data_IF_814654811764
#
_entry.id   IF_814654811764
#
_cell.length_a   1.000
_cell.length_b   1.000
_cell.length_c   1.000
_cell.angle_alpha   90.00
_cell.angle_beta   90.00
_cell.angle_gamma   90.00
#
_symmetry.space_group_name_H-M   'P 1'
#
loop_
_entity.id
_entity.type
_entity.pdbx_description
1 polymer ?
#
# COMPACT_ATOMS: atom_id res chain seq x y z
N UNK A 1 4.04 -4.31 -6.94
CA UNK A 1 3.97 -5.27 -6.17
C UNK A 1 2.99 -5.84 -5.71
N UNK A 2 2.52 -7.28 -5.78
CA UNK A 2 0.85 -7.51 -4.91
C UNK A 2 1.78 -7.70 -3.29
N UNK A 3 0.75 -8.07 -2.29
CA UNK A 3 1.14 -8.15 -1.09
C UNK A 3 1.89 -9.53 -0.89
N UNK A 4 0.99 -10.06 -2.06
CA UNK A 4 1.86 -11.83 -2.23
C UNK A 4 3.39 -11.71 -2.71
N UNK A 5 3.51 -10.79 -4.01
CA UNK A 5 4.69 -10.45 -4.72
C UNK A 5 5.81 -10.03 -3.05
N UNK A 6 5.67 -9.67 -2.49
CA UNK A 6 6.32 -8.74 -1.20
C UNK A 6 6.30 -9.98 -0.41
N UNK A 7 5.82 -10.68 0.07
CA UNK A 7 5.78 -11.47 0.80
C UNK A 7 6.70 -12.92 0.40
N UNK A 8 6.68 -12.87 -1.14
CA UNK A 8 7.49 -13.75 -2.04
C UNK A 8 8.97 -13.82 -1.61
N UNK A 9 9.27 -12.03 -2.18
CA UNK A 9 10.77 -11.62 -1.76
C UNK A 9 10.97 -11.42 -0.13
N UNK A 10 10.24 -11.70 0.81
CA UNK A 10 10.67 -11.63 2.48
C UNK A 10 10.96 -12.96 2.23
N UNK A 11 10.33 -14.35 1.72
CA UNK A 11 10.80 -15.54 2.27
C UNK A 11 12.09 -15.65 1.27
N UNK A 12 12.52 -15.00 0.19
CA UNK A 12 13.48 -15.49 -0.16
C UNK A 12 14.97 -14.82 0.67
N UNK A 13 14.64 -14.00 1.24
CA UNK A 13 15.78 -12.96 2.16
C UNK A 13 15.83 -13.81 3.65
N UNK A 14 14.70 -15.11 3.73
CA UNK A 14 14.88 -15.55 4.96
C UNK A 14 15.37 -16.95 4.70
N UNK A 15 16.15 -16.82 3.18
CA UNK A 15 16.39 -18.56 2.80
C UNK A 15 15.87 -19.73 2.86
N UNK A 16 14.22 -19.34 2.49
CA UNK A 16 13.73 -20.42 2.21
C UNK A 16 13.41 -21.38 1.46
N UNK A 17 13.70 -22.69 1.73
CA UNK A 17 14.09 -23.41 0.74
C UNK A 17 13.06 -24.20 -0.16
N UNK A 18 11.55 -24.00 0.30
CA UNK A 18 10.40 -24.79 -0.13
C UNK A 18 9.48 -23.58 0.04
N UNK A 19 9.24 -23.06 -1.12
CA UNK A 19 7.95 -21.81 -1.00
C UNK A 19 6.87 -22.31 -1.84
N UNK A 20 5.86 -22.17 -0.76
CA UNK A 20 4.36 -22.82 -1.22
C UNK A 20 3.74 -21.71 -1.56
N UNK A 21 2.99 -21.88 -2.81
CA UNK A 21 1.82 -20.52 -3.03
C UNK A 21 0.88 -20.88 -3.29
N UNK A 22 -0.17 -20.53 -2.16
CA UNK A 22 -1.80 -21.06 -1.94
C UNK A 22 -2.20 -19.72 -1.99
N UNK A 23 -4.06 -19.92 -2.61
CA UNK A 23 -4.98 -18.73 -2.81
C UNK A 23 -4.24 -17.81 -3.87
N UNK A 24 -3.20 -18.03 -4.34
CA UNK A 24 -2.47 -16.91 -5.88
C UNK A 24 -3.25 -17.51 -6.99
N UNK A 25 -4.59 -16.89 -6.95
CA UNK A 25 -5.34 -17.54 -8.50
C UNK A 25 -4.80 -16.93 -9.43
N UNK A 26 -4.65 -15.36 -9.41
CA UNK A 26 -4.70 -14.25 -10.40
C UNK A 26 -5.04 -14.46 -11.89
N UNK A 27 -6.25 -14.86 -11.61
CA UNK A 27 -6.99 -15.30 -12.46
C UNK A 27 -8.58 -14.61 -12.00
N UNK A 28 -9.79 -14.83 -12.76
CA UNK A 28 -11.13 -15.16 -12.71
C UNK A 28 -11.68 -16.51 -12.49
N UNK A 29 -12.85 -16.16 -11.09
CA UNK A 29 -13.26 -17.89 -11.35
C UNK A 29 -14.14 -18.21 -12.41
N UNK A 30 -14.42 -19.22 -13.03
CA UNK A 30 -15.19 -19.32 -13.85
C UNK A 30 -16.77 -18.91 -14.24
N UNK A 31 -17.29 -18.23 -12.79
CA UNK A 31 -18.52 -17.97 -12.81
C UNK A 31 -17.89 -16.31 -13.12
N UNK A 32 -16.56 -15.48 -13.39
CA UNK A 32 -16.44 -14.36 -13.32
C UNK A 32 -15.83 -13.28 -12.40
N UNK A 33 -16.13 -14.23 -11.28
CA UNK A 33 -15.81 -13.03 -9.97
C UNK A 33 -14.54 -13.33 -9.66
N UNK A 34 -14.12 -11.73 -9.06
CA UNK A 34 -13.10 -11.51 -8.64
C UNK A 34 -12.33 -12.53 -7.27
N UNK A 35 -13.39 -12.67 -6.63
CA UNK A 35 -13.26 -13.10 -4.82
C UNK A 35 -14.65 -13.85 -5.03
N UNK A 36 -14.77 -14.60 -3.65
CA UNK A 36 -15.26 -15.18 -3.46
C UNK A 36 -16.85 -14.45 -2.90
N UNK A 37 -17.98 -14.83 -3.07
CA UNK A 37 -18.94 -14.51 -2.80
C UNK A 37 -19.75 -14.05 -1.67
N UNK A 38 -18.71 -14.05 -0.67
CA UNK A 38 -18.90 -13.72 0.94
C UNK A 38 -18.33 -12.53 0.86
N UNK A 39 -16.93 -12.00 -0.19
CA UNK A 39 -16.47 -10.98 -0.06
C UNK A 39 -17.62 -9.65 0.22
N UNK A 40 -17.39 -8.68 1.41
CA UNK A 40 -18.11 -7.73 1.91
C UNK A 40 -18.26 -6.83 0.75
N UNK A 41 -17.18 -5.98 -0.30
CA UNK A 41 -16.96 -5.71 -0.85
C UNK A 41 -16.85 -5.98 -2.27
N UNK A 42 -17.81 -6.65 -2.64
CA UNK A 42 -17.90 -7.64 -4.03
C UNK A 42 -18.83 -6.49 -4.68
N UNK A 43 -19.34 -5.94 -4.60
CA UNK A 43 -19.90 -4.74 -5.56
C UNK A 43 -18.66 -3.69 -5.99
N UNK A 44 -18.06 -3.79 -5.27
CA UNK A 44 -16.20 -2.65 -5.97
C UNK A 44 -16.26 -3.13 -7.10
N UNK A 45 -16.21 -4.57 -7.42
CA UNK A 45 -15.61 -5.38 -8.66
C UNK A 45 -16.73 -5.67 -9.64
N UNK A 46 -18.08 -5.34 -9.36
CA UNK A 46 -18.74 -5.02 -10.47
C UNK A 46 -18.32 -4.36 -12.29
N UNK A 47 -18.33 -5.96 -13.26
CA UNK A 47 -18.30 -5.27 -14.47
C UNK A 47 -16.57 -5.55 -14.83
N UNK A 48 -16.09 -5.72 -13.60
CA UNK A 48 -14.46 -6.29 -13.71
C UNK A 48 -14.42 -6.86 -15.16
N UNK A 49 -14.85 -8.10 -14.71
CA UNK A 49 -14.72 -9.26 -15.85
C UNK A 49 -15.04 -8.95 -17.06
N UNK A 50 -15.92 -8.24 -17.48
CA UNK A 50 -16.36 -7.94 -18.49
C UNK A 50 -15.59 -6.46 -19.52
N UNK A 51 -15.22 -6.19 -18.15
CA UNK A 51 -14.02 -5.18 -18.66
C UNK A 51 -12.33 -5.81 -20.06
N UNK A 52 -11.94 -6.64 -18.81
CA UNK A 52 -10.62 -7.54 -19.03
C UNK A 52 -11.06 -8.50 -19.63
N UNK A 53 -12.15 -9.31 -19.81
CA UNK A 53 -12.67 -10.62 -20.68
C UNK A 53 -12.27 -10.46 -21.88
N UNK A 54 -11.46 -11.31 -22.59
CA UNK A 54 -10.43 -11.73 -23.67
C UNK A 54 -9.19 -11.03 -23.94
N UNK A 55 -8.87 -9.77 -22.75
CA UNK A 55 -7.85 -9.10 -23.05
C UNK A 55 -6.87 -9.57 -22.49
N UNK A 56 -7.05 -10.15 -21.43
CA UNK A 56 -5.99 -10.87 -20.40
C UNK A 56 -6.01 -12.08 -20.48
N UNK A 57 -5.49 -13.03 -20.89
CA UNK A 57 -5.19 -14.19 -20.74
C UNK A 57 -3.96 -15.33 -20.46
N UNK A 58 -4.07 -15.99 -19.85
CA UNK A 58 -2.87 -16.62 -19.31
C UNK A 58 -3.11 -18.98 -19.13
N UNK A 59 -2.06 -19.01 -19.41
CA UNK A 59 -2.02 -20.61 -19.32
C UNK A 59 -2.93 -21.03 -17.79
N UNK A 60 -3.99 -21.91 -17.90
CA UNK A 60 -4.60 -22.74 -16.49
C UNK A 60 -3.28 -23.53 -15.90
N UNK A 61 -3.35 -23.48 -14.38
CA UNK A 61 -2.75 -24.25 -13.59
C UNK A 61 -3.12 -25.49 -14.45
N UNK A 62 -1.88 -26.71 -14.36
CA UNK A 62 -1.63 -27.76 -15.02
C UNK A 62 -1.63 -27.66 -16.36
N UNK A 63 -1.75 -26.68 -17.20
CA UNK A 63 -1.14 -26.22 -18.31
C UNK A 63 -2.34 -26.61 -19.78
N UNK A 64 -3.46 -26.71 -19.10
CA UNK A 64 -4.58 -27.09 -20.15
C UNK A 64 -5.79 -26.11 -20.25
N UNK A 65 -5.66 -25.28 -21.52
CA UNK A 65 -6.46 -24.47 -21.85
C UNK A 65 -6.12 -23.14 -21.32
N UNK A 66 -6.91 -22.03 -21.33
CA UNK A 66 -6.89 -20.48 -20.60
C UNK A 66 -7.34 -20.31 -19.62
N UNK A 67 -6.92 -19.44 -18.92
CA UNK A 67 -7.67 -18.56 -17.73
C UNK A 67 -7.70 -17.38 -18.52
N UNK A 68 -8.98 -16.98 -17.32
CA UNK A 68 -8.79 -15.20 -17.94
C UNK A 68 -8.82 -14.11 -16.61
N UNK A 69 -8.12 -13.36 -17.06
CA UNK A 69 -7.06 -12.49 -15.79
C UNK A 69 -7.32 -11.13 -16.11
N UNK A 70 -6.69 -10.26 -15.59
CA UNK A 70 -6.96 -8.77 -15.63
C UNK A 70 -5.19 -8.07 -15.76
N UNK A 71 -5.12 -7.12 -16.23
CA UNK A 71 -3.98 -6.54 -16.26
C UNK A 71 -2.76 -6.17 -15.33
N UNK A 72 -3.72 -5.99 -13.70
CA UNK A 72 -2.59 -5.96 -13.24
C UNK A 72 -2.23 -7.62 -12.26
N UNK A 73 -3.12 -8.52 -12.32
CA UNK A 73 -3.03 -9.98 -11.89
C UNK A 73 -1.98 -10.29 -13.28
N UNK A 74 -1.89 -10.19 -14.85
CA UNK A 74 -0.66 -10.40 -15.07
C UNK A 74 0.42 -9.96 -15.28
N UNK A 75 0.64 -8.72 -14.76
CA UNK A 75 1.85 -7.86 -14.39
C UNK A 75 2.47 -8.76 -12.78
N UNK A 76 1.76 -9.00 -11.62
CA UNK A 76 1.99 -9.44 -10.74
C UNK A 76 2.17 -11.11 -10.97
N UNK A 77 2.18 -11.85 -11.95
CA UNK A 77 2.12 -12.76 -12.22
C UNK A 77 3.49 -13.18 -13.10
N UNK A 78 3.75 -12.46 -13.67
CA UNK A 78 5.29 -11.60 -14.86
C UNK A 78 6.55 -11.56 -13.80
N UNK A 79 5.91 -10.76 -12.41
CA UNK A 79 6.99 -10.35 -11.18
C UNK A 79 7.17 -11.66 -10.47
N UNK A 80 6.16 -12.68 -10.15
CA UNK A 80 6.61 -14.49 -9.31
C UNK A 80 7.43 -14.55 -10.83
N UNK A 81 7.02 -15.10 -12.30
CA UNK A 81 8.31 -15.35 -12.67
C UNK A 81 9.76 -14.98 -12.94
N UNK A 82 9.44 -14.24 -12.85
CA UNK A 82 11.06 -12.68 -13.13
C UNK A 82 11.71 -13.37 -11.76
N UNK A 83 11.40 -12.96 -10.02
CA UNK A 83 11.65 -13.55 -8.92
C UNK A 83 12.23 -14.83 -8.91
N UNK A 84 11.14 -15.43 -9.29
CA UNK A 84 11.29 -17.48 -9.42
C UNK A 84 12.54 -17.59 -10.29
N UNK A 85 12.41 -17.02 -11.68
CA UNK A 85 14.08 -17.44 -12.28
C UNK A 85 15.14 -16.97 -11.53
N UNK A 86 15.20 -16.22 -10.77
CA UNK A 86 16.30 -15.24 -10.35
C UNK A 86 16.85 -16.15 -9.27
N UNK A 87 15.83 -16.29 -8.48
CA UNK A 87 16.17 -16.92 -7.17
C UNK A 87 16.20 -18.40 -6.90
N UNK A 88 15.63 -18.53 -7.38
CA UNK A 88 15.77 -20.62 -7.92
C UNK A 88 17.47 -20.83 -8.20
N UNK A 89 17.94 -19.76 -8.99
CA UNK A 89 19.18 -20.10 -9.71
C UNK A 89 20.27 -19.48 -8.33
N UNK A 90 19.78 -18.52 -7.84
CA UNK A 90 20.81 -18.17 -6.75
C UNK A 90 20.83 -18.36 -5.57
N UNK A 91 19.79 -18.73 -5.08
CA UNK A 91 19.30 -19.57 -3.71
C UNK A 91 19.19 -21.39 -3.46
N UNK A 92 18.87 -21.70 -4.63
CA UNK A 92 18.40 -23.36 -4.60
C UNK A 92 16.90 -22.90 -3.71
N UNK A 93 16.35 -22.16 -4.62
CA UNK A 93 14.91 -22.84 -3.61
C UNK A 93 14.40 -23.25 -4.31
N UNK A 94 12.73 -23.86 -4.26
CA UNK A 94 12.17 -24.47 -4.59
C UNK A 94 10.51 -23.65 -4.43
N UNK A 95 9.48 -23.17 -5.85
CA UNK A 95 8.67 -22.47 -5.83
C UNK A 95 7.49 -23.88 -6.62
N UNK A 96 6.40 -23.76 -5.26
CA UNK A 96 5.17 -24.81 -5.50
C UNK A 96 3.75 -24.09 -5.71
N UNK A 97 3.55 -23.98 -7.10
CA UNK A 97 2.30 -23.31 -6.78
C UNK A 97 0.93 -24.64 -6.32
N UNK A 98 0.27 -24.15 -5.48
CA UNK A 98 -0.60 -25.32 -5.02
C UNK A 98 -1.91 -24.34 -5.16
N UNK A 99 -2.08 -23.63 -6.00
CA UNK A 99 -3.78 -22.81 -6.27
C UNK A 99 -4.06 -23.75 -7.47
N UNK A 100 -5.28 -24.70 -7.13
CA UNK A 100 -5.50 -25.91 -8.14
C UNK A 100 -6.62 -24.30 -8.93
N UNK A 101 -6.50 -24.46 -10.11
CA UNK A 101 -7.66 -23.90 -11.41
C UNK A 101 -7.59 -22.09 -11.83
N UNK A 102 -6.11 -21.97 -10.61
CA UNK A 102 -5.97 -20.22 -11.32
C UNK A 102 -5.09 -20.58 -12.44
N UNK A 103 -4.06 -19.21 -12.46
CA UNK A 103 -3.06 -19.18 -13.22
C UNK A 103 -1.71 -20.06 -13.12
N UNK A 104 -1.50 -20.82 -14.26
CA UNK A 104 0.09 -20.94 -14.48
C UNK A 104 0.99 -20.43 -14.05
N UNK A 105 1.87 -20.10 -13.10
CA UNK A 105 3.00 -19.56 -12.58
C UNK A 105 4.22 -19.81 -13.31
N UNK A 106 5.12 -19.48 -14.47
CA UNK A 106 6.10 -19.99 -14.97
C UNK A 106 7.05 -20.32 -13.88
N UNK A 107 8.30 -21.45 -14.04
CA UNK A 107 8.96 -22.06 -13.03
C UNK A 107 8.57 -22.32 -11.81
N UNK A 108 7.27 -22.22 -11.37
CA UNK A 108 7.13 -23.32 -10.58
C UNK A 108 7.05 -24.44 -10.96
N UNK A 109 6.42 -25.36 -9.39
CA UNK A 109 6.16 -26.81 -9.71
C UNK A 109 4.93 -26.72 -9.27
N UNK A 110 3.78 -27.28 -10.12
CA UNK A 110 1.94 -27.61 -9.83
C UNK A 110 1.75 -28.90 -8.94
N UNK A 111 1.79 -28.52 -7.77
CA UNK A 111 1.11 -29.85 -6.79
C UNK A 111 -0.17 -29.10 -5.76
N UNK A 112 -0.78 -29.94 -6.09
CA UNK A 112 -2.13 -30.19 -4.84
C UNK A 112 -1.46 -29.62 -3.75
N UNK A 113 -2.23 -28.91 -2.75
CA UNK A 113 -1.80 -27.88 -1.52
C UNK A 113 -2.02 -29.27 -0.93
N UNK A 114 -2.78 -30.77 -0.78
CA UNK A 114 -2.74 -31.95 0.20
C UNK A 114 -1.64 -32.06 -0.08
N UNK A 115 -1.10 -32.43 -1.51
CA UNK A 115 0.00 -33.38 -1.05
C UNK A 115 1.45 -32.37 -0.74
N UNK A 116 1.51 -30.80 -0.71
CA UNK A 116 2.28 -30.34 -0.21
C UNK A 116 2.55 -29.97 1.21
N UNK A 117 1.17 -30.57 2.05
CA UNK A 117 1.28 -30.91 3.05
C UNK A 117 1.63 -32.34 3.44
N UNK A 118 1.52 -33.18 2.85
CA UNK A 118 2.01 -34.72 3.26
C UNK A 118 3.08 -34.72 2.86
N UNK A 119 3.93 -33.78 2.52
CA UNK A 119 5.37 -34.37 1.87
C UNK A 119 6.08 -32.98 2.27
N UNK A 120 5.90 -31.79 2.30
CA UNK A 120 6.85 -30.96 2.72
C UNK A 120 6.60 -30.36 4.21
N UNK A 121 5.23 -30.69 4.70
CA UNK A 121 4.82 -30.13 6.32
C UNK A 121 4.70 -31.45 6.92
N UNK A 122 5.07 -32.36 6.40
CA UNK A 122 5.08 -34.06 7.41
C UNK A 122 5.61 -34.09 8.63
N UNK A 123 6.19 -33.22 9.38
CA UNK A 123 7.37 -32.92 10.29
C UNK A 123 6.93 -32.14 11.13
N UNK A 124 6.77 -32.28 12.59
CA UNK A 124 6.66 -31.20 13.55
C UNK A 124 8.36 -30.55 13.78
N UNK A 125 8.38 -29.34 13.22
CA UNK A 125 9.36 -28.65 13.42
C UNK A 125 9.96 -28.31 14.88
N UNK A 126 10.69 -28.56 15.30
CA UNK A 126 11.05 -27.64 16.83
C UNK A 126 11.83 -26.91 15.96
N UNK A 127 11.15 -25.50 16.30
CA UNK A 127 11.50 -24.26 14.89
C UNK A 127 12.16 -23.74 16.41
N UNK A 128 13.46 -22.86 15.87
CA UNK A 128 14.40 -22.14 16.86
C UNK A 128 13.81 -20.80 17.44
N UNK A 129 12.64 -20.54 17.08
CA UNK A 129 12.36 -19.38 17.51
C UNK A 129 12.01 -19.52 18.78
N UNK A 130 12.25 -18.68 19.58
CA UNK A 130 11.45 -18.54 21.04
C UNK A 130 10.45 -18.02 20.79
N UNK A 131 9.06 -18.70 21.39
CA UNK A 131 7.82 -18.50 22.07
C UNK A 131 7.51 -17.11 21.78
N UNK A 132 7.38 -15.87 21.26
CA UNK A 132 6.68 -14.88 21.38
C UNK A 132 5.22 -14.95 22.47
N UNK A 133 5.65 -14.61 23.69
CA UNK A 133 4.71 -14.62 24.39
C UNK A 133 4.05 -13.25 24.41
N UNK A 134 2.67 -12.95 24.46
CA UNK A 134 1.91 -11.66 24.64
C UNK A 134 2.80 -10.83 26.42
N UNK A 135 2.95 -9.80 25.78
CA UNK A 135 3.80 -8.70 27.35
C UNK A 135 2.65 -8.54 27.92
N UNK A 136 3.56 -8.76 29.00
CA UNK A 136 2.25 -8.11 30.42
C UNK A 136 1.23 -7.31 30.53
N UNK A 137 0.46 -7.42 30.69
CA UNK A 137 -0.73 -6.55 30.72
C UNK A 137 -0.58 -4.89 31.54
N UNK A 138 0.34 -5.24 32.13
CA UNK A 138 0.86 -3.64 32.70
C UNK A 138 2.16 -2.99 31.19
N UNK A 139 2.74 -4.25 30.92
CA UNK A 139 3.24 -3.65 29.61
C UNK A 139 2.48 -2.89 28.27
N UNK A 140 1.64 -4.01 28.27
CA UNK A 140 1.02 -3.40 26.78
C UNK A 140 0.19 -2.13 27.24
N UNK A 141 -0.39 -1.58 28.81
CA UNK A 141 -0.60 -0.62 29.01
C UNK A 141 -0.18 0.24 28.75
N UNK A 142 1.41 0.30 29.47
CA UNK A 142 2.21 1.14 29.27
C UNK A 142 2.69 1.93 27.37
N UNK A 143 2.79 0.61 26.91
CA UNK A 143 2.55 1.15 25.55
C UNK A 143 1.61 1.64 24.79
N UNK A 144 0.53 1.53 25.39
CA UNK A 144 -0.61 2.09 24.79
C UNK A 144 -0.77 3.31 25.12
N UNK A 145 -0.24 3.77 26.82
CA UNK A 145 -0.21 5.08 27.55
C UNK A 145 0.75 6.05 26.82
N UNK A 146 1.69 5.15 26.29
CA UNK A 146 3.16 5.97 25.55
C UNK A 146 2.52 6.57 24.46
N UNK A 147 1.94 5.46 23.37
CA UNK A 147 1.44 5.99 22.02
C UNK A 147 0.10 6.86 22.56
N UNK A 148 -0.64 7.08 23.24
CA UNK A 148 -2.08 7.87 23.63
C UNK A 148 -0.93 9.13 24.01
N UNK A 149 -0.07 9.26 24.70
CA UNK A 149 0.38 10.37 25.04
C UNK A 149 1.16 11.11 23.98
N UNK A 150 2.07 10.57 22.83
CA UNK A 150 2.44 10.86 21.87
C UNK A 150 1.30 11.82 20.99
N UNK A 151 0.08 10.66 20.87
CA UNK A 151 -0.68 11.09 20.18
C UNK A 151 -1.75 12.54 20.51
N UNK A 152 -1.60 12.44 21.63
CA UNK A 152 -2.57 13.52 22.63
C UNK A 152 -1.29 14.89 22.27
N UNK A 153 0.27 14.79 22.69
CA UNK A 153 0.90 15.88 22.22
C UNK A 153 1.00 16.29 20.96
N UNK A 154 0.84 15.95 20.06
CA UNK A 154 1.12 16.15 18.66
C UNK A 154 -0.97 16.77 18.33
N UNK A 155 -1.94 16.08 18.74
CA UNK A 155 -2.92 16.50 19.04
C UNK A 155 -2.85 18.59 19.77
N UNK A 156 -2.27 18.60 20.81
CA UNK A 156 -2.03 19.71 21.68
C UNK A 156 -1.01 20.31 20.89
N UNK A 157 -0.40 20.17 20.41
CA UNK A 157 0.77 20.81 19.56
C UNK A 157 0.14 21.58 18.39
N UNK A 158 -0.78 20.65 17.55
CA UNK A 158 -1.59 20.82 16.21
C UNK A 158 -2.64 21.79 16.27
N UNK A 159 -3.36 22.39 17.51
CA UNK A 159 -4.02 23.19 18.22
C UNK A 159 -3.31 24.57 18.52
N UNK A 160 -2.14 24.43 18.83
CA UNK A 160 -1.76 25.59 19.72
C UNK A 160 -1.14 26.50 18.21
N UNK A 161 -0.28 25.39 16.75
CA UNK A 161 0.25 25.73 15.94
C UNK A 161 -1.18 26.37 15.17
N UNK A 162 -2.20 25.74 15.06
CA UNK A 162 -3.10 26.31 14.86
C UNK A 162 -3.80 28.26 14.99
N UNK A 163 -3.81 28.30 16.29
CA UNK A 163 -3.60 29.79 17.05
C UNK A 163 -3.17 30.13 16.32
N UNK A 164 -1.76 29.98 16.50
CA UNK A 164 -0.81 30.77 15.77
C UNK A 164 -0.65 31.34 14.39
N UNK A 165 -1.02 30.35 13.93
CA UNK A 165 -1.35 30.86 12.29
C UNK A 165 -2.39 31.69 11.92
N UNK A 166 -3.55 31.32 12.44
CA UNK A 166 -4.60 32.07 12.76
C UNK A 166 -4.22 33.95 12.92
N UNK A 167 -3.24 34.21 14.34
CA UNK A 167 -3.15 34.99 14.52
C UNK A 167 -1.93 35.88 13.69
N UNK A 168 -1.07 34.74 13.15
CA UNK A 168 -0.42 35.97 12.15
C UNK A 168 -1.33 35.55 11.01
N UNK A 169 -2.39 35.28 10.61
CA UNK A 169 -3.24 35.29 9.38
C UNK A 169 -4.05 36.74 9.29
N UNK A 170 -4.53 36.60 10.53
CA UNK A 170 -5.29 38.06 10.83
C UNK A 170 -4.46 39.49 11.01
N UNK A 171 -3.12 39.61 11.36
CA UNK A 171 -2.32 40.28 11.35
C UNK A 171 -2.09 40.86 10.03
N UNK A 172 -1.48 39.44 9.07
CA UNK A 172 -0.94 39.82 7.61
C UNK A 172 -2.29 40.48 6.88
N UNK A 173 -3.09 40.12 7.41
CA UNK A 173 -4.28 40.73 6.49
C UNK A 173 -4.94 42.07 6.97
N UNK A 174 -4.52 42.34 7.85
CA UNK A 174 -4.97 43.88 8.60
C UNK A 174 -3.71 44.84 8.25
N UNK A 175 -2.98 44.73 7.49
CA UNK A 175 -1.58 44.81 6.61
C UNK A 175 -1.90 45.18 5.61
N UNK A 176 -2.40 44.55 5.10
CA UNK A 176 -2.45 44.16 3.87
C UNK A 176 -3.47 45.37 3.20
N UNK A 177 -4.82 45.24 4.34
CA UNK A 177 -5.73 46.34 4.21
C UNK A 177 -5.08 47.58 4.14
N UNK A 178 -4.58 47.96 5.22
CA UNK A 178 -4.11 49.29 5.43
C UNK A 178 -3.04 49.42 4.47
N UNK A 179 -2.16 49.03 3.46
CA UNK A 179 -1.94 49.02 2.88
C UNK A 179 -1.77 50.76 1.90
N UNK A 180 -1.08 51.92 2.15
CA UNK A 180 -0.86 52.83 0.39
C UNK A 180 -0.11 52.32 0.11
N UNK A 181 0.70 52.84 -1.22
CA UNK A 181 1.08 52.34 -2.15
C UNK A 181 2.40 52.96 -1.70
N UNK A 182 2.94 53.23 -0.57
CA UNK A 182 4.66 53.55 -0.04
C UNK A 182 5.25 51.77 0.00
N UNK A 183 6.60 52.70 -0.25
CA UNK A 183 7.35 51.17 0.00
C UNK A 183 8.00 50.80 1.11
N UNK A 184 7.78 51.28 2.07
CA UNK A 184 7.64 51.32 3.37
C UNK A 184 6.93 50.08 3.95
N UNK A 185 5.53 49.91 3.41
CA UNK A 185 4.65 49.80 3.92
C UNK A 185 4.76 48.47 2.86
N UNK A 186 4.72 48.24 1.87
CA UNK A 186 5.38 46.99 0.93
C UNK A 186 6.08 46.22 1.97
N UNK A 187 7.20 46.64 2.06
CA UNK A 187 8.94 45.98 2.32
C UNK A 187 8.16 45.43 4.17
N UNK A 188 7.21 46.10 4.85
CA UNK A 188 6.74 45.58 6.26
C UNK A 188 5.79 44.19 5.86
N UNK A 189 4.87 44.42 5.20
CA UNK A 189 3.66 43.32 4.36
C UNK A 189 4.68 41.78 3.65
N UNK A 190 5.84 42.35 2.73
CA UNK A 190 6.66 41.17 3.19
C UNK A 190 7.66 40.12 3.88
N UNK A 191 8.06 41.37 5.05
CA UNK A 191 8.68 41.12 5.87
C UNK A 191 7.76 39.83 6.75
N UNK A 192 6.32 40.12 6.94
CA UNK A 192 5.35 39.64 7.91
C UNK A 192 5.07 37.79 7.16
N UNK A 193 4.87 38.35 5.62
CA UNK A 193 4.43 36.89 4.90
C UNK A 193 5.82 35.95 5.04
N UNK A 194 7.11 36.64 4.89
CA UNK A 194 8.14 36.34 4.92
C UNK A 194 8.20 35.13 6.44
N UNK A 195 8.14 36.01 7.50
CA UNK A 195 8.06 35.36 8.95
C UNK A 195 7.04 34.28 8.83
N UNK A 196 6.20 34.24 8.23
CA UNK A 196 5.02 33.16 8.27
C UNK A 196 5.48 31.61 7.41
N UNK A 197 6.00 32.05 6.47
CA UNK A 197 6.23 31.40 5.56
C UNK A 197 7.58 30.53 6.24
N UNK A 198 8.62 31.00 6.76
CA UNK A 198 9.58 30.68 7.65
C UNK A 198 8.78 29.49 8.70
N UNK A 199 7.64 30.07 9.59
CA UNK A 199 6.96 28.98 10.75
C UNK A 199 6.55 27.88 9.71
N UNK A 200 6.13 27.89 8.87
CA UNK A 200 5.78 26.58 8.04
C UNK A 200 6.45 25.92 6.82
N UNK A 201 7.66 25.82 6.86
CA UNK A 201 8.72 25.55 6.55
C UNK A 201 9.57 24.89 7.59
N UNK A 202 9.38 25.17 8.77
CA UNK A 202 10.10 24.70 9.98
C UNK A 202 9.59 23.50 10.23
N UNK A 203 10.65 22.23 9.92
CA UNK A 203 10.00 20.66 10.24
C UNK A 203 9.89 20.43 11.61
N UNK A 204 10.21 21.50 12.68
CA UNK A 204 9.67 20.46 14.38
C UNK A 204 8.66 21.00 13.82
N UNK A 205 8.04 22.30 13.68
CA UNK A 205 6.46 22.70 13.88
C UNK A 205 5.60 22.02 12.99
N UNK A 206 5.92 21.64 12.04
CA UNK A 206 5.21 21.29 10.52
C UNK A 206 5.38 19.10 11.10
N UNK A 207 6.19 18.68 11.55
CA UNK A 207 6.62 17.20 11.72
C UNK A 207 4.77 16.47 11.82
N UNK A 208 3.78 16.60 12.87
CA UNK A 208 3.07 16.08 12.85
C UNK A 208 1.80 16.32 11.84
N UNK A 209 1.91 17.46 11.67
CA UNK A 209 1.31 17.85 10.38
C UNK A 209 1.70 17.17 8.67
N UNK A 210 2.69 16.96 8.81
CA UNK A 210 3.73 16.07 7.74
C UNK A 210 2.99 14.58 7.64
N UNK A 211 3.00 14.02 9.08
CA UNK A 211 2.81 12.80 9.00
C UNK A 211 1.44 12.37 9.04
N UNK A 212 0.66 13.31 9.52
CA UNK A 212 -0.56 13.66 9.54
C UNK A 212 -1.50 13.86 7.95
N UNK A 213 -0.96 14.63 7.72
CA UNK A 213 -1.65 15.27 6.26
C UNK A 213 -1.34 14.36 5.49
N UNK A 214 0.13 14.66 4.82
CA UNK A 214 0.88 13.97 4.33
C UNK A 214 0.31 12.92 3.23
N UNK A 215 -0.15 11.50 4.07
CA UNK A 215 -1.10 10.62 3.49
C UNK A 215 -2.58 11.26 2.93
N UNK A 216 -3.30 12.37 3.38
CA UNK A 216 -4.33 13.27 2.89
C UNK A 216 -4.15 13.98 1.48
N UNK A 217 -2.99 14.50 1.84
CA UNK A 217 -2.83 15.13 0.72
C UNK A 217 -2.24 14.70 -0.58
N UNK A 218 -1.30 12.91 -0.25
CA UNK A 218 -1.15 12.31 -1.69
C UNK A 218 -2.98 11.72 -2.17
N UNK A 219 -4.01 11.60 -1.10
CA UNK A 219 -4.98 11.38 -1.48
C UNK A 219 -5.97 12.06 -2.01
N UNK A 220 -5.71 13.30 -2.13
CA UNK A 220 -6.42 14.67 -2.41
C UNK A 220 -5.70 14.45 -4.15
N UNK A 221 -4.55 14.49 -4.08
CA UNK A 221 -3.46 14.59 -5.35
C UNK A 221 -3.99 13.32 -6.66
N UNK A 222 -3.61 12.50 -5.87
CA UNK A 222 -4.28 11.01 -7.19
C UNK A 222 -5.92 11.65 -6.91
N UNK A 223 -6.98 11.76 -6.28
CA UNK A 223 -8.16 12.32 -6.15
C UNK A 223 -8.39 13.62 -8.11
N UNK A 224 -8.02 14.40 -7.62
CA UNK A 224 -7.12 15.27 -8.56
C UNK A 224 -7.12 14.93 -10.18
N UNK A 225 -5.33 14.00 -9.77
CA UNK A 225 -5.05 13.38 -11.07
C UNK A 225 -6.04 12.61 -11.76
N UNK A 226 -6.89 11.61 -10.71
CA UNK A 226 -8.47 11.22 -11.79
C UNK A 226 -8.97 12.51 -12.26
N UNK A 227 -9.14 13.26 -11.70
CA UNK A 227 -10.35 14.11 -12.08
C UNK A 227 -9.69 14.72 -13.91
N UNK A 228 -8.02 14.95 -13.72
CA UNK A 228 -7.14 15.64 -15.10
C UNK A 228 -7.46 14.65 -15.91
N UNK A 229 -7.06 12.97 -15.56
CA UNK A 229 -7.14 11.89 -16.69
C UNK A 229 -8.54 11.84 -16.86
N UNK A 230 -9.53 11.50 -16.55
CA UNK A 230 -10.80 11.76 -16.38
C UNK A 230 -11.96 12.30 -17.66
N UNK A 231 -11.01 14.11 -17.74
CA UNK A 231 -11.54 15.29 -18.47
C UNK A 231 -10.57 15.48 -19.50
N UNK A 232 -10.97 14.78 -20.64
CA UNK A 232 -9.63 14.77 -21.29
C UNK A 232 -10.02 16.81 -22.16
N UNK A 233 -9.12 17.52 -21.97
CA UNK A 233 -8.65 18.59 -22.20
C UNK A 233 -8.72 18.98 -23.86
N UNK A 234 -9.40 18.08 -24.34
CA UNK A 234 -9.57 18.48 -26.14
C UNK A 234 -11.26 18.53 -26.01
N UNK A 235 -11.75 19.73 -26.44
CA UNK A 235 -12.95 20.17 -26.84
C UNK A 235 -12.84 19.27 -28.39
N UNK A 236 -13.76 18.18 -28.56
CA UNK A 236 -14.08 18.05 -29.98
C UNK A 236 -15.05 19.36 -30.69
#
# INVERSE_FOLDING_TARGET
>A
KSVANMSYLLTEYLNYKNIILIGQDLAYAKDGFSHTKDYKNLDKHEGHFQRDKGKFQCLAYGGNGKVESSRIWTMFRLIFENDINYFQKLFNITTYNCTEGGARIEGTIEKPFLWACENLLDKDLNKPFEKLEPLSLNKQNEFLLKAYYKVYQSIKHCRDFSKILSNDFENIQSIYLSLNEKEEDINLAIEKIDEFKNKLEDIKQMQDLYEILGPLLTQFELNLARIYVLNPKTKE
#
